data_IF_327348715769
#
_entry.id   IF_327348715769
#
_cell.length_a   1.000
_cell.length_b   1.000
_cell.length_c   1.000
_cell.angle_alpha   90.00
_cell.angle_beta   90.00
_cell.angle_gamma   90.00
#
_symmetry.space_group_name_H-M   'P 1'
#
loop_
_entity.id
_entity.type
_entity.pdbx_description
1 polymer ?
#
# COMPACT_ATOMS: atom_id res chain seq x y z
N UNK A 1 -16.12 17.34 1.01
CA UNK A 1 -14.66 17.31 0.69
C UNK A 1 -14.52 16.50 2.23
N UNK A 2 -14.15 14.77 1.77
CA UNK A 2 -13.91 13.87 3.20
C UNK A 2 -12.77 12.95 3.23
N UNK A 3 -11.92 13.75 2.26
CA UNK A 3 -10.24 13.08 2.14
C UNK A 3 -9.36 14.09 3.23
N UNK A 4 -9.32 14.59 4.65
CA UNK A 4 -8.10 14.84 5.40
C UNK A 4 -7.41 14.16 5.59
N UNK A 5 -6.79 13.31 4.96
CA UNK A 5 -5.73 12.51 5.21
C UNK A 5 -4.66 12.52 4.32
N UNK A 6 -5.66 12.10 2.86
CA UNK A 6 -4.94 11.95 1.57
C UNK A 6 -4.55 13.70 0.57
N UNK A 7 -5.45 14.19 1.01
CA UNK A 7 -5.26 15.60 0.32
C UNK A 7 -5.63 15.46 -1.22
N UNK A 8 -4.93 15.87 -1.78
CA UNK A 8 -4.66 15.60 -3.60
C UNK A 8 -4.84 14.22 -4.23
N UNK A 9 -4.58 13.32 -3.17
CA UNK A 9 -4.15 11.71 -4.32
C UNK A 9 -5.42 11.43 -4.65
N UNK A 10 -5.43 11.39 -5.82
CA UNK A 10 -7.08 10.97 -6.58
C UNK A 10 -7.16 9.80 -6.98
N UNK A 11 -7.80 9.39 -6.40
CA UNK A 11 -8.54 7.72 -6.61
C UNK A 11 -9.26 7.29 -7.86
N UNK A 12 -9.09 6.21 -8.41
CA UNK A 12 -10.25 5.58 -9.45
C UNK A 12 -11.98 5.22 -8.43
N UNK A 13 -11.85 5.11 -7.54
CA UNK A 13 -12.72 4.92 -7.16
C UNK A 13 -13.41 5.81 -6.62
N UNK A 14 -15.26 5.89 -7.11
CA UNK A 14 -16.42 7.00 -7.10
C UNK A 14 -17.14 6.70 -5.88
N UNK A 15 -17.45 5.53 -5.75
CA UNK A 15 -18.79 5.11 -4.79
C UNK A 15 -18.71 3.72 -4.50
N UNK A 16 -18.95 3.20 -3.64
CA UNK A 16 -19.27 1.81 -3.41
C UNK A 16 -20.59 1.88 -3.16
N UNK A 17 -21.20 1.03 -4.23
CA UNK A 17 -22.39 0.73 -4.63
C UNK A 17 -22.81 -0.46 -3.57
N UNK A 18 -22.56 -1.38 -2.71
CA UNK A 18 -22.69 -2.16 -2.34
C UNK A 18 -21.51 -3.02 -1.65
N UNK A 19 -21.91 -4.26 -0.89
CA UNK A 19 -20.88 -5.03 -0.61
C UNK A 19 -19.52 -5.81 -1.30
N UNK A 20 -19.83 -5.78 -2.18
CA UNK A 20 -19.41 -6.58 -3.04
C UNK A 20 -18.91 -5.88 -4.71
N UNK A 21 -19.40 -4.56 -4.58
CA UNK A 21 -20.10 -3.64 -5.80
C UNK A 21 -18.80 -2.19 -6.02
N UNK A 22 -18.06 -1.82 -6.44
CA UNK A 22 -17.45 -0.90 -6.09
C UNK A 22 -17.79 0.31 -7.79
N UNK A 23 -17.74 1.27 -7.95
CA UNK A 23 -17.87 2.55 -9.17
C UNK A 23 -16.73 2.82 -9.27
N UNK A 24 -16.16 2.43 -10.20
CA UNK A 24 -14.56 3.15 -10.10
C UNK A 24 -14.61 3.93 -11.79
N UNK A 25 -13.46 4.78 -11.55
CA UNK A 25 -13.21 5.41 -12.76
C UNK A 25 -12.33 4.17 -13.53
N UNK A 26 -12.56 4.09 -15.32
CA UNK A 26 -11.65 3.25 -16.26
C UNK A 26 -10.04 3.73 -16.28
N UNK A 27 -9.57 3.03 -15.46
CA UNK A 27 -7.81 3.34 -16.08
C UNK A 27 -7.12 2.67 -16.90
N UNK A 28 -5.80 3.27 -17.60
CA UNK A 28 -4.93 2.10 -18.25
C UNK A 28 -4.15 2.15 -16.83
N UNK A 29 -3.57 0.72 -16.48
CA UNK A 29 -2.68 0.40 -15.09
C UNK A 29 -1.04 1.28 -15.58
N UNK A 30 -0.56 1.66 -14.89
CA UNK A 30 1.02 1.83 -14.96
C UNK A 30 1.66 0.73 -14.54
N UNK A 31 2.58 -0.13 -15.49
CA UNK A 31 2.81 -1.70 -15.53
C UNK A 31 3.87 -1.22 -13.81
N UNK A 32 3.58 -0.99 -13.40
CA UNK A 32 4.53 -0.75 -11.63
C UNK A 32 3.85 -1.24 -10.33
N UNK A 33 4.57 -1.94 -9.94
CA UNK A 33 3.82 -2.28 -8.43
C UNK A 33 5.02 -1.09 -7.50
N UNK A 34 4.57 -0.40 -6.75
CA UNK A 34 5.45 0.14 -5.78
C UNK A 34 5.10 0.23 -4.51
N UNK A 35 6.25 -0.11 -3.96
CA UNK A 35 6.26 -0.94 -2.59
C UNK A 35 7.22 0.33 -1.89
N UNK A 36 6.16 0.93 -0.78
CA UNK A 36 6.75 1.98 0.39
C UNK A 36 6.81 1.03 1.52
N UNK A 37 8.37 1.11 1.81
CA UNK A 37 8.64 0.60 3.21
C UNK A 37 9.14 0.96 4.48
N UNK A 38 8.76 1.21 5.38
CA UNK A 38 9.00 2.08 6.88
C UNK A 38 9.59 1.06 7.98
N UNK A 39 10.00 -0.27 7.63
CA UNK A 39 10.53 -1.28 8.23
C UNK A 39 10.80 -2.38 7.50
N UNK A 40 12.42 -3.05 7.88
CA UNK A 40 12.75 -4.01 6.82
C UNK A 40 11.95 -5.37 7.65
N UNK A 41 11.29 -5.64 6.19
CA UNK A 41 10.84 -7.12 6.01
C UNK A 41 10.72 -7.91 5.33
N UNK A 42 10.12 -9.50 4.90
CA UNK A 42 9.90 -10.04 3.81
C UNK A 42 11.14 -9.75 2.78
N UNK A 43 11.05 -9.78 1.53
CA UNK A 43 11.65 -10.16 0.36
C UNK A 43 13.10 -8.42 0.85
N UNK A 44 12.76 -7.74 1.06
CA UNK A 44 13.96 -6.52 1.59
C UNK A 44 14.81 -6.83 2.33
N UNK A 45 14.52 -8.04 3.35
CA UNK A 45 15.57 -8.19 4.35
C UNK A 45 15.99 -9.58 3.99
N UNK A 46 15.72 -10.38 2.72
CA UNK A 46 16.38 -11.43 2.21
C UNK A 46 17.36 -10.92 1.13
N UNK A 47 17.24 -10.00 0.52
CA UNK A 47 17.47 -9.46 -0.97
C UNK A 47 18.53 -9.14 -0.19
N UNK A 48 18.90 -8.05 0.68
CA UNK A 48 19.92 -7.44 1.63
C UNK A 48 20.64 -7.74 2.32
N UNK A 49 20.21 -8.89 2.70
CA UNK A 49 21.18 -10.10 4.21
C UNK A 49 20.63 -9.07 5.25
N UNK A 50 19.55 -8.54 5.54
CA UNK A 50 19.75 -7.78 6.90
C UNK A 50 18.66 -8.18 7.43
N UNK A 51 18.37 -8.01 8.92
CA UNK A 51 17.46 -8.58 10.01
C UNK A 51 15.99 -7.92 9.50
N UNK A 52 14.89 -8.42 9.97
CA UNK A 52 13.91 -7.71 10.28
C UNK A 52 13.78 -7.23 11.47
N UNK A 53 12.76 -6.14 10.97
CA UNK A 53 12.52 -5.06 12.14
C UNK A 53 13.34 -3.90 12.40
N UNK A 54 14.23 -3.75 11.55
CA UNK A 54 14.91 -2.36 11.48
C UNK A 54 14.05 -1.36 10.95
N UNK A 55 13.56 -0.35 11.95
CA UNK A 55 12.84 0.58 11.42
C UNK A 55 14.06 1.82 10.71
N UNK A 56 13.29 2.72 9.78
CA UNK A 56 14.52 3.02 8.59
C UNK A 56 14.16 4.14 8.90
N UNK A 57 14.89 5.29 8.72
CA UNK A 57 15.20 6.53 9.42
C UNK A 57 14.55 7.42 8.09
N UNK A 58 14.34 7.32 7.03
CA UNK A 58 13.30 7.65 5.93
C UNK A 58 12.80 6.48 5.47
N UNK A 59 11.41 6.42 5.02
CA UNK A 59 11.06 5.27 4.07
C UNK A 59 11.46 4.92 2.93
N UNK A 60 11.74 3.82 2.31
CA UNK A 60 12.16 3.76 1.28
C UNK A 60 10.92 3.07 0.27
N UNK A 61 11.38 3.54 -1.11
CA UNK A 61 10.24 3.06 -2.38
C UNK A 61 11.33 2.22 -3.69
N UNK A 62 10.37 1.32 -3.39
CA UNK A 62 10.85 0.47 -4.58
C UNK A 62 9.83 0.36 -5.99
N UNK A 63 9.89 -0.15 -7.02
CA UNK A 63 9.38 -0.37 -7.89
C UNK A 63 9.99 -1.32 -8.78
N UNK A 64 8.53 -2.64 -8.71
CA UNK A 64 8.59 -3.94 -9.34
C UNK A 64 8.00 -3.50 -10.93
N UNK A 65 8.43 -4.43 -12.17
CA UNK A 65 7.32 -4.78 -13.33
C UNK A 65 6.68 -5.78 -13.12
N UNK A 66 5.28 -5.22 -13.04
CA UNK A 66 4.12 -5.88 -13.20
C UNK A 66 3.92 -6.66 -14.35
N UNK A 67 4.52 -7.85 -14.35
CA UNK A 67 4.69 -8.72 -15.25
C UNK A 67 4.89 -10.23 -14.48
N UNK A 68 4.33 -10.94 -13.99
CA UNK A 68 3.53 -12.61 -13.74
C UNK A 68 4.66 -12.98 -14.51
N UNK A 69 4.92 -12.98 -15.73
CA UNK A 69 5.40 -14.24 -16.78
C UNK A 69 6.87 -14.10 -16.42
N UNK A 70 7.34 -12.79 -15.73
CA UNK A 70 8.91 -12.24 -15.29
C UNK A 70 9.43 -12.34 -13.51
N UNK A 71 8.39 -12.62 -13.37
CA UNK A 71 7.92 -12.97 -11.53
C UNK A 71 8.47 -11.68 -10.90
N UNK A 72 7.72 -10.39 -11.24
CA UNK A 72 7.77 -8.92 -10.95
C UNK A 72 9.13 -8.47 -10.74
N UNK A 73 9.76 -8.46 -11.61
CA UNK A 73 11.44 -7.96 -11.30
C UNK A 73 11.25 -6.69 -10.94
N UNK A 74 12.25 -6.30 -9.71
CA UNK A 74 12.74 -5.30 -9.07
C UNK A 74 13.17 -4.22 -10.34
N UNK A 75 12.75 -2.82 -10.28
CA UNK A 75 13.44 -1.54 -11.45
C UNK A 75 13.56 -0.81 -10.33
N UNK A 76 14.81 -0.44 -11.17
CA UNK A 76 15.24 1.34 -10.59
C UNK A 76 13.98 1.92 -11.85
N UNK A 77 14.16 3.57 -11.36
CA UNK A 77 13.05 4.75 -12.01
C UNK A 77 13.98 4.41 -13.76
N UNK A 78 15.06 4.50 -13.74
CA UNK A 78 15.85 4.50 -15.21
C UNK A 78 15.70 3.13 -16.08
N UNK A 79 15.53 2.22 -15.25
CA UNK A 79 14.81 0.64 -15.88
C UNK A 79 13.36 0.82 -16.16
N UNK A 80 12.47 1.24 -15.25
CA UNK A 80 11.08 2.37 -15.91
C UNK A 80 11.16 2.91 -16.83
N UNK A 81 12.22 4.06 -16.95
CA UNK A 81 11.87 4.89 -18.61
C UNK A 81 12.09 4.40 -19.57
N UNK A 82 13.28 3.79 -19.60
CA UNK A 82 14.29 2.89 -20.50
C UNK A 82 13.34 1.85 -21.17
N UNK A 83 12.49 1.13 -20.64
CA UNK A 83 11.10 0.40 -20.53
C UNK A 83 10.12 1.10 -21.44
N UNK A 84 10.00 2.42 -21.54
CA UNK A 84 9.17 3.31 -21.33
C UNK A 84 7.62 3.16 -20.52
N UNK A 85 7.49 2.03 -19.50
CA UNK A 85 6.32 1.95 -18.60
C UNK A 85 5.99 3.19 -17.98
N UNK A 86 6.75 4.32 -17.52
CA UNK A 86 6.47 5.44 -16.75
C UNK A 86 7.08 6.77 -17.82
N UNK A 87 6.55 7.58 -17.49
CA UNK A 87 7.37 9.27 -18.08
C UNK A 87 8.23 9.55 -16.94
N UNK A 88 8.87 10.32 -16.51
CA UNK A 88 9.64 11.32 -15.58
C UNK A 88 8.64 11.73 -14.90
N UNK A 89 7.85 12.42 -14.95
CA UNK A 89 6.49 13.61 -14.57
C UNK A 89 5.71 12.38 -14.21
N UNK A 90 5.23 11.13 -14.37
CA UNK A 90 4.49 10.53 -13.33
C UNK A 90 5.22 9.80 -12.54
N UNK A 91 6.48 9.29 -12.65
CA UNK A 91 7.12 8.24 -11.79
C UNK A 91 7.07 9.51 -10.45
N UNK A 92 7.41 10.47 -10.95
CA UNK A 92 7.69 11.70 -9.82
C UNK A 92 6.32 11.97 -8.87
N UNK A 93 5.33 11.95 -9.74
CA UNK A 93 3.61 12.07 -8.82
C UNK A 93 3.66 11.12 -8.13
N UNK A 94 3.94 9.25 -8.60
CA UNK A 94 3.79 8.32 -8.13
C UNK A 94 4.49 8.15 -7.04
N UNK A 95 5.63 8.79 -6.88
CA UNK A 95 6.92 9.00 -5.47
C UNK A 95 5.72 9.79 -4.51
N UNK A 96 5.52 11.09 -5.07
CA UNK A 96 4.83 11.89 -4.04
C UNK A 96 3.50 11.33 -3.29
N UNK A 97 2.56 10.97 -4.46
CA UNK A 97 1.54 10.30 -3.75
C UNK A 97 1.86 9.02 -2.88
N UNK A 98 2.71 8.11 -3.24
CA UNK A 98 3.04 7.36 -2.51
C UNK A 98 3.55 7.60 -0.88
N UNK A 99 4.44 8.32 -0.95
CA UNK A 99 5.05 9.07 0.41
C UNK A 99 3.81 9.80 0.94
N UNK A 100 3.29 10.33 0.44
CA UNK A 100 1.94 11.11 1.12
C UNK A 100 0.76 9.93 1.90
N UNK A 101 0.70 9.00 0.83
CA UNK A 101 -0.05 7.77 1.19
C UNK A 101 0.28 6.96 2.29
N UNK A 102 1.34 7.21 2.77
CA UNK A 102 2.43 6.10 3.77
C UNK A 102 2.31 7.35 5.27
N UNK A 103 2.26 8.58 5.03
CA UNK A 103 2.28 9.29 6.11
C UNK A 103 0.44 8.96 7.14
N UNK A 104 -0.20 9.21 5.85
CA UNK A 104 -1.91 9.15 6.12
C UNK A 104 -2.08 7.87 6.80
N UNK A 105 -1.18 6.80 6.11
CA UNK A 105 -2.00 5.33 6.53
C UNK A 105 -0.90 4.81 7.58
N UNK A 106 -0.01 5.32 8.58
CA UNK A 106 1.23 5.24 9.37
C UNK A 106 0.04 5.73 10.70
N UNK A 107 -0.27 6.96 10.58
CA UNK A 107 -1.14 7.88 11.23
C UNK A 107 -2.50 6.58 12.05
N UNK A 108 -3.17 6.64 10.68
CA UNK A 108 -4.40 5.23 10.85
C UNK A 108 -4.19 4.31 11.87
N UNK A 109 -3.01 3.53 10.95
CA UNK A 109 -2.76 2.08 11.82
C UNK A 109 -2.26 2.29 13.13
N UNK A 110 -1.58 3.25 13.66
CA UNK A 110 -1.06 3.89 15.01
C UNK A 110 -2.11 4.09 15.58
N UNK A 111 -3.41 4.44 15.23
CA UNK A 111 -4.37 4.96 15.99
C UNK A 111 -4.67 3.70 16.75
N UNK A 112 -4.97 2.35 15.47
CA UNK A 112 -5.60 0.86 15.69
C UNK A 112 -4.37 0.43 16.60
N UNK A 113 -3.40 0.60 16.80
CA UNK A 113 -2.29 -0.46 17.97
C UNK A 113 -1.63 -0.69 16.96
N UNK A 114 -1.48 -0.72 15.70
CA UNK A 114 -0.74 -1.29 14.61
C UNK A 114 0.62 -0.57 13.58
N UNK A 115 1.54 -1.21 13.52
CA UNK A 115 2.19 -0.23 13.09
C UNK A 115 2.72 -1.14 11.24
N UNK A 116 2.69 -0.18 10.62
CA UNK A 116 2.53 -0.17 9.06
C UNK A 116 3.99 -0.22 8.76
N UNK A 117 4.34 -1.91 8.44
CA UNK A 117 5.62 -2.10 7.91
C UNK A 117 6.08 -1.89 6.59
N UNK A 118 5.03 -2.06 5.72
CA UNK A 118 5.95 -2.20 4.61
C UNK A 118 4.33 -2.14 3.57
N UNK A 119 3.81 -1.81 2.26
CA UNK A 119 2.86 -1.92 1.46
C UNK A 119 3.01 -1.46 -0.02
N UNK A 120 2.18 -2.06 -0.88
CA UNK A 120 2.33 -2.06 -2.17
C UNK A 120 1.09 -1.13 -2.80
N UNK A 121 1.32 -0.38 -3.82
CA UNK A 121 0.34 0.55 -4.47
C UNK A 121 0.74 0.18 -6.05
N UNK A 122 -0.71 0.28 -6.66
CA UNK A 122 -0.73 0.22 -8.49
C UNK A 122 -1.56 1.79 -8.14
N UNK A 123 -0.99 2.02 -9.52
CA UNK A 123 -1.38 3.31 -10.20
C UNK A 123 -1.91 3.42 -11.37
N UNK A 124 -2.78 4.31 -12.43
CA UNK A 124 -3.49 3.84 -13.65
C UNK A 124 -3.44 5.74 -13.87
N UNK A 125 -3.49 5.44 -15.37
CA UNK A 125 -4.11 6.97 -15.85
C UNK A 125 -5.39 6.87 -16.53
N UNK A 126 -5.80 8.05 -16.32
CA UNK A 126 -7.30 8.21 -16.61
C UNK A 126 -7.13 8.76 -18.23
N UNK A 127 -7.79 8.91 -18.49
CA UNK A 127 -8.00 9.27 -19.96
C UNK A 127 -7.59 10.68 -20.60
N UNK A 128 -7.54 11.54 -19.58
CA UNK A 128 -6.72 12.64 -19.94
C UNK A 128 -5.36 12.66 -19.08
N UNK A 129 -4.77 11.62 -19.30
CA UNK A 129 -2.89 11.25 -18.48
C UNK A 129 -3.27 11.49 -16.96
N UNK A 130 -4.17 11.52 -16.31
CA UNK A 130 -4.17 12.22 -15.08
C UNK A 130 -3.45 10.48 -14.40
N UNK A 131 -2.63 10.80 -13.10
CA UNK A 131 -2.39 10.02 -12.45
C UNK A 131 -3.21 9.40 -11.38
N UNK A 132 -4.02 8.39 -10.76
CA UNK A 132 -4.77 7.82 -9.76
C UNK A 132 -4.29 6.77 -9.02
N UNK A 133 -4.53 6.74 -7.82
CA UNK A 133 -4.41 5.46 -7.22
C UNK A 133 -5.61 4.38 -8.03
N UNK A 134 -5.09 3.15 -8.25
CA UNK A 134 -5.98 2.26 -9.12
C UNK A 134 -6.55 1.21 -7.95
N UNK A 135 -5.04 0.48 -7.39
CA UNK A 135 -5.44 -0.78 -6.79
C UNK A 135 -5.88 -0.38 -5.21
N UNK A 136 -6.72 -1.64 -4.47
CA UNK A 136 -7.13 -1.36 -3.80
C UNK A 136 -5.74 -1.83 -1.86
N UNK A 137 -5.88 -0.45 -1.12
CA UNK A 137 -5.31 -1.17 0.30
C UNK A 137 -5.95 -1.66 1.25
N UNK A 138 -5.26 -2.54 1.17
CA UNK A 138 -5.95 -3.71 2.57
C UNK A 138 -4.92 -4.44 3.15
N UNK A 139 -5.23 -5.39 3.99
CA UNK A 139 -4.32 -6.47 4.68
C UNK A 139 -3.74 -7.32 3.69
N UNK A 140 -4.12 -7.46 2.71
CA UNK A 140 -3.43 -8.47 1.78
C UNK A 140 -2.47 -7.44 0.90
N UNK A 141 -2.31 -6.15 0.78
CA UNK A 141 -0.96 -5.71 0.06
C UNK A 141 -0.56 -4.49 0.78
N UNK A 142 -0.05 -5.31 2.26
CA UNK A 142 0.07 -4.41 3.60
C UNK A 142 1.04 -5.65 4.10
N UNK A 143 1.99 -5.03 5.17
CA UNK A 143 2.19 -6.06 6.27
C UNK A 143 2.30 -5.11 7.53
N UNK A 144 1.52 -5.54 8.55
CA UNK A 144 1.01 -4.91 9.78
C UNK A 144 1.49 -6.03 11.14
N UNK A 145 1.79 -4.99 11.71
CA UNK A 145 2.41 -5.43 13.12
C UNK A 145 1.86 -4.93 14.27
N UNK A 146 1.69 -5.50 15.39
CA UNK A 146 0.71 -5.04 16.94
C UNK A 146 2.01 -4.43 17.38
N UNK A 147 1.91 -3.17 17.67
CA UNK A 147 2.64 -1.87 18.01
C UNK A 147 3.34 -2.66 19.32
N UNK A 148 2.92 -3.41 20.58
CA UNK A 148 3.68 -3.95 21.61
C UNK A 148 4.27 -5.02 21.14
N UNK A 149 3.33 -6.23 20.66
CA UNK A 149 4.25 -7.21 20.85
C UNK A 149 4.58 -8.00 19.49
N UNK A 150 4.76 -6.99 18.53
CA UNK A 150 5.06 -7.39 17.12
C UNK A 150 4.90 -8.33 16.27
N UNK A 151 3.97 -8.90 16.90
CA UNK A 151 3.02 -10.08 16.18
C UNK A 151 2.69 -9.47 14.54
N UNK A 152 2.39 -10.31 14.03
CA UNK A 152 2.28 -10.22 12.45
C UNK A 152 0.50 -10.43 12.43
N UNK A 153 0.18 -9.30 12.32
CA UNK A 153 -1.35 -9.62 11.58
C UNK A 153 -2.16 -9.20 10.13
N UNK A 154 -1.26 -9.64 9.73
CA UNK A 154 -1.11 -9.47 7.96
C UNK A 154 -0.84 -11.15 7.63
N UNK A 155 -1.04 -11.15 6.11
CA UNK A 155 -1.01 -12.55 5.24
C UNK A 155 0.58 -13.14 5.33
N UNK A 156 1.56 -12.90 5.93
CA UNK A 156 2.83 -13.21 6.63
C UNK A 156 2.17 -14.20 7.88
N UNK A 157 1.26 -14.02 8.01
CA UNK A 157 1.04 -15.41 8.84
C UNK A 157 0.85 -16.58 8.38
N UNK A 158 -0.25 -16.33 7.17
CA UNK A 158 -0.28 -17.65 6.31
C UNK A 158 1.37 -18.18 6.00
N UNK A 159 1.61 -17.39 5.36
CA UNK A 159 3.25 -17.62 4.64
C UNK A 159 4.08 -18.13 5.30
N UNK A 160 3.97 -17.89 6.27
CA UNK A 160 5.45 -18.32 7.62
C UNK A 160 4.72 -19.84 8.64
N UNK A 161 3.13 -20.15 7.95
CA UNK A 161 2.37 -21.19 8.67
C UNK A 161 2.48 -20.81 10.17
N UNK A 162 2.28 -19.43 10.71
CA UNK A 162 1.85 -19.04 11.97
C UNK A 162 0.90 -19.21 12.58
N UNK A 163 -0.41 -20.00 12.09
CA UNK A 163 -2.02 -20.21 12.82
C UNK A 163 -2.33 -18.81 13.08
N UNK A 164 -3.82 -19.44 13.46
CA UNK A 164 -4.77 -17.47 14.22
C UNK A 164 -4.81 -16.68 12.62
N UNK A 165 -4.70 -17.30 11.17
CA UNK A 165 -4.60 -16.10 9.91
C UNK A 165 -5.96 -15.52 10.24
N UNK A 166 -7.51 -16.43 9.99
CA UNK A 166 -8.47 -16.24 10.17
C UNK A 166 -8.69 -14.74 11.27
N UNK A 167 -8.39 -15.18 12.65
CA UNK A 167 -8.36 -14.25 13.60
C UNK A 167 -7.93 -12.71 13.77
N UNK A 168 -6.66 -13.22 12.98
CA UNK A 168 -5.57 -11.74 13.03
C UNK A 168 -5.83 -10.79 12.02
N UNK A 169 -6.42 -11.35 10.76
CA UNK A 169 -7.35 -10.87 9.52
C UNK A 169 -8.83 -10.12 9.90
N UNK A 170 -9.29 -11.04 11.20
CA UNK A 170 -10.59 -10.29 11.51
C UNK A 170 -10.29 -9.30 12.35
N UNK A 171 -9.40 -9.60 13.52
CA UNK A 171 -9.09 -8.30 14.18
C UNK A 171 -8.50 -6.92 13.22
N UNK A 172 -7.37 -7.00 12.36
CA UNK A 172 -7.24 -6.08 11.67
C UNK A 172 -8.86 -5.41 10.69
N UNK A 173 -9.23 -6.23 9.86
CA UNK A 173 -10.98 -5.50 9.53
C UNK A 173 -11.32 -5.09 10.61
N UNK A 174 -11.81 -5.77 11.60
CA UNK A 174 -12.60 -4.95 12.62
C UNK A 174 -11.96 -3.52 13.24
N UNK A 175 -10.33 -3.39 13.04
CA UNK A 175 -10.18 -1.95 13.56
C UNK A 175 -10.33 -0.90 12.23
N UNK A 176 -10.68 -1.67 10.97
CA UNK A 176 -11.14 -0.37 10.40
C UNK A 176 -12.82 -0.48 10.25
N UNK A 177 -13.25 -1.08 10.56
CA UNK A 177 -14.64 -1.10 10.64
C UNK A 177 -14.78 0.08 11.76
N UNK A 178 -14.22 -0.33 12.98
CA UNK A 178 -14.86 0.40 14.44
C UNK A 178 -14.34 2.05 14.22
N UNK A 179 -13.53 2.14 13.30
CA UNK A 179 -12.82 3.90 13.26
C UNK A 179 -13.48 4.17 12.22
N UNK A 180 -14.05 3.44 11.38
CA UNK A 180 -14.66 3.90 10.00
C UNK A 180 -16.12 4.83 10.30
N UNK A 181 -16.60 3.98 11.60
CA UNK A 181 -18.00 4.76 11.86
C UNK A 181 -17.37 5.96 13.59
N UNK A 182 -16.81 5.65 13.78
CA UNK A 182 -16.16 7.01 15.14
C UNK A 182 -15.97 7.96 13.86
N UNK A 183 -15.05 8.29 13.09
CA UNK A 183 -14.96 9.78 11.89
C UNK A 183 -16.16 9.69 11.62
N UNK A 184 -16.83 9.30 11.31
CA UNK A 184 -18.61 9.87 11.17
C UNK A 184 -19.14 10.70 11.68
N UNK A 185 -18.68 10.25 13.19
CA UNK A 185 -19.56 11.00 14.89
C UNK A 185 -18.36 12.46 14.57
N UNK A 186 -17.74 12.60 14.29
CA UNK A 186 -16.59 14.06 13.93
C UNK A 186 -17.02 14.92 12.88
N UNK A 187 -17.88 14.93 12.02
CA UNK A 187 -17.62 15.27 11.04
C UNK A 187 -19.25 15.95 10.52
#
# INVERSE_FOLDING_TARGET
>A
DRSRGLGDVYKRQVKELDSRQTLVKKVSIVPLEVIVRNISAGSFAKHYGVEEGIVFEHPTIEFSYKNDALGDPLLNTYHALALKLATPEEIKTIEDYSFRINEALKAFWLTCGVTLVDFKLEFGRLSDGTIVLADEISPDTSRLWDVKTHEKLDKDRFRRDLGGVEEAYAETVSYTHLRAHETDQYL
#
